data_IF_246266889382
#
_entry.id   IF_246266889382
#
_cell.length_a   1.000
_cell.length_b   1.000
_cell.length_c   1.000
_cell.angle_alpha   90.00
_cell.angle_beta   90.00
_cell.angle_gamma   90.00
#
_symmetry.space_group_name_H-M   'P 1'
#
loop_
_entity.id
_entity.type
_entity.pdbx_description
1 polymer ?
#
# COMPACT_ATOMS: atom_id res chain seq x y z
N UNK A 1 15.59 0.92 -15.41
CA UNK A 1 14.77 -0.03 -15.47
C UNK A 1 13.54 0.24 -14.22
N UNK A 2 12.25 -0.51 -14.18
CA UNK A 2 10.90 -0.08 -13.45
C UNK A 2 10.75 -1.43 -12.96
N UNK A 3 9.65 -1.74 -12.16
CA UNK A 3 9.27 -2.52 -11.33
C UNK A 3 7.82 -1.81 -10.67
N UNK A 4 7.11 -2.82 -10.76
CA UNK A 4 5.50 -2.63 -10.27
C UNK A 4 5.11 -3.59 -9.25
N UNK A 5 4.33 -3.46 -8.18
CA UNK A 5 3.67 -3.77 -7.58
C UNK A 5 1.54 -3.60 -7.00
N UNK A 6 1.03 -4.44 -7.10
CA UNK A 6 -0.03 -4.12 -6.77
C UNK A 6 -1.01 -4.33 -6.08
N UNK A 7 -1.21 -4.32 -4.78
CA UNK A 7 -2.37 -4.81 -4.13
C UNK A 7 -3.97 -4.10 -4.14
N UNK A 8 -4.79 -4.74 -5.13
CA UNK A 8 -6.02 -4.45 -4.97
C UNK A 8 -6.90 -4.84 -3.53
N UNK A 9 -7.74 -4.44 -3.23
CA UNK A 9 -8.77 -4.07 -2.37
C UNK A 9 -8.15 -4.01 -1.03
N UNK A 10 -7.31 -3.61 -0.98
CA UNK A 10 -6.79 -3.72 0.77
C UNK A 10 -7.53 -3.17 1.50
N UNK A 11 -7.87 -3.47 2.52
CA UNK A 11 -8.41 -3.15 3.78
C UNK A 11 -8.33 -1.78 4.47
N UNK A 12 -8.88 -0.81 4.08
CA UNK A 12 -8.54 0.56 4.52
C UNK A 12 -8.98 1.65 4.33
N UNK A 13 -8.76 3.00 4.68
CA UNK A 13 -9.11 3.68 4.05
C UNK A 13 -7.81 4.29 2.93
N UNK A 14 -8.19 4.64 1.85
CA UNK A 14 -7.39 5.74 0.99
C UNK A 14 -6.81 6.88 1.56
N UNK A 15 -7.18 7.69 2.55
CA UNK A 15 -6.21 8.50 3.09
C UNK A 15 -5.19 8.48 4.36
N UNK A 16 -5.90 7.72 5.14
CA UNK A 16 -5.09 6.94 5.91
C UNK A 16 -3.25 5.74 5.48
N UNK A 17 -3.83 5.56 3.99
CA UNK A 17 -2.35 5.11 3.10
C UNK A 17 -1.94 5.70 2.60
N UNK A 18 -2.32 7.02 2.13
CA UNK A 18 -1.88 8.40 1.29
C UNK A 18 -0.61 8.60 2.31
N UNK A 19 -1.15 8.88 3.85
CA UNK A 19 -0.32 9.97 4.61
C UNK A 19 1.45 9.16 4.76
N UNK A 20 0.92 7.60 4.83
CA UNK A 20 2.29 6.85 4.97
C UNK A 20 2.98 6.69 3.51
N UNK A 21 2.46 6.72 2.58
CA UNK A 21 2.92 6.82 1.09
C UNK A 21 3.79 7.98 1.16
N UNK A 22 3.45 9.14 1.14
CA UNK A 22 3.95 10.42 1.33
C UNK A 22 5.40 10.35 2.00
N UNK A 23 5.80 9.55 3.17
CA UNK A 23 6.58 9.50 3.76
C UNK A 23 7.83 8.39 3.03
N UNK A 24 7.62 7.86 2.15
CA UNK A 24 8.22 7.23 1.72
C UNK A 24 8.30 7.23 0.22
N UNK A 25 7.84 8.18 -0.38
CA UNK A 25 7.78 8.91 -1.88
C UNK A 25 9.45 9.38 -2.05
N UNK A 26 9.73 8.75 -3.16
CA UNK A 26 11.29 9.21 -3.38
C UNK A 26 12.42 8.69 -2.83
N UNK A 27 12.16 7.98 -1.66
CA UNK A 27 13.18 7.71 -1.04
C UNK A 27 13.38 6.25 -1.17
N UNK A 28 14.82 5.71 -0.73
CA UNK A 28 15.59 4.60 -1.33
C UNK A 28 14.64 3.39 -0.86
N UNK A 29 14.50 2.15 -1.57
CA UNK A 29 13.78 0.89 -0.92
C UNK A 29 14.61 0.67 0.89
N UNK A 30 15.06 0.60 1.42
CA UNK A 30 16.28 0.47 2.25
C UNK A 30 15.41 1.31 3.37
N UNK A 31 15.78 2.93 3.03
CA UNK A 31 15.09 3.50 4.14
C UNK A 31 13.49 3.90 4.66
N UNK A 32 13.00 3.32 2.76
CA UNK A 32 11.72 3.61 3.10
C UNK A 32 10.61 2.04 3.80
N UNK A 33 11.79 1.01 3.92
CA UNK A 33 11.58 0.10 4.53
C UNK A 33 11.46 0.24 5.69
N UNK A 34 12.20 1.12 6.13
CA UNK A 34 12.98 1.10 8.03
C UNK A 34 11.90 2.21 8.29
N UNK A 35 11.11 2.96 7.46
CA UNK A 35 10.12 4.13 7.77
C UNK A 35 8.94 3.34 7.85
N UNK A 36 8.72 2.37 7.27
CA UNK A 36 7.66 1.46 7.20
C UNK A 36 7.62 0.34 8.33
N UNK A 37 8.61 -0.14 8.99
CA UNK A 37 8.64 -0.98 9.89
C UNK A 37 8.43 -0.55 10.86
N UNK A 38 9.36 0.80 11.41
CA UNK A 38 8.63 1.95 12.64
C UNK A 38 7.44 2.62 12.71
N UNK A 39 6.28 2.58 12.01
CA UNK A 39 5.32 3.28 11.86
C UNK A 39 4.45 2.49 12.78
N UNK A 40 3.60 2.73 13.43
CA UNK A 40 2.76 2.64 14.34
C UNK A 40 1.60 2.38 13.68
N UNK A 41 1.41 2.87 11.99
CA UNK A 41 0.44 2.88 11.74
C UNK A 41 -0.64 1.69 10.93
N UNK A 42 -1.40 1.24 10.94
CA UNK A 42 -1.84 -0.55 9.90
C UNK A 42 -1.52 -0.16 8.85
N UNK A 43 -2.11 1.33 8.03
CA UNK A 43 -1.31 1.21 6.97
C UNK A 43 -0.18 1.11 6.05
N UNK A 44 0.91 1.24 7.16
CA UNK A 44 2.01 0.91 6.92
C UNK A 44 2.63 -0.52 6.82
N UNK A 45 1.80 -1.15 7.28
CA UNK A 45 1.88 -2.96 7.14
C UNK A 45 1.96 -3.69 5.99
N UNK A 46 0.69 -2.79 5.34
CA UNK A 46 -0.24 -3.04 4.32
C UNK A 46 1.03 -2.32 3.00
N UNK A 47 1.31 -1.63 3.22
CA UNK A 47 2.48 -0.36 2.08
C UNK A 47 3.48 -1.44 2.26
N UNK A 48 4.27 -1.45 3.12
CA UNK A 48 5.63 -2.41 3.33
C UNK A 48 5.44 -3.61 2.30
N UNK A 49 4.26 -4.75 2.70
CA UNK A 49 3.73 -5.79 1.92
C UNK A 49 4.08 -5.47 0.34
N UNK A 50 3.01 -4.47 -0.15
CA UNK A 50 3.31 -4.27 -1.39
C UNK A 50 4.81 -3.48 -1.96
N UNK A 51 5.51 -2.95 -1.33
CA UNK A 51 7.07 -2.55 -1.61
C UNK A 51 7.58 -3.93 -1.57
N UNK A 52 8.17 -4.68 -0.77
CA UNK A 52 8.75 -6.04 -0.80
C UNK A 52 8.09 -6.75 -1.95
N UNK A 53 6.93 -6.69 -2.27
CA UNK A 53 6.67 -7.15 -3.67
C UNK A 53 7.26 -6.78 -4.93
N UNK A 54 7.51 -5.53 -5.08
CA UNK A 54 7.92 -4.54 -6.08
C UNK A 54 9.61 -4.71 -6.08
N UNK A 55 9.99 -4.99 -5.04
CA UNK A 55 11.14 -5.16 -4.86
C UNK A 55 11.88 -6.46 -5.63
N UNK A 56 11.03 -7.86 -5.28
CA UNK A 56 10.97 -8.78 -5.46
C UNK A 56 10.96 -9.28 -6.85
N UNK A 57 9.90 -8.01 -7.14
CA UNK A 57 9.75 -8.33 -8.88
C UNK A 57 11.05 -7.34 -9.89
N UNK A 58 11.66 -6.93 -9.03
CA UNK A 58 12.31 -6.14 -9.46
C UNK A 58 14.12 -7.04 -9.66
N UNK A 59 14.48 -7.49 -8.70
CA UNK A 59 15.37 -8.47 -8.29
C UNK A 59 15.12 -9.79 -9.10
N UNK A 60 13.92 -10.77 -9.63
CA UNK A 60 13.47 -11.74 -10.29
C UNK A 60 13.35 -11.20 -11.51
N UNK A 61 12.95 -10.85 -11.79
CA UNK A 61 12.29 -10.45 -13.58
C UNK A 61 13.94 -9.65 -14.08
N UNK A 62 14.19 -8.54 -13.45
CA UNK A 62 15.01 -7.47 -14.10
C UNK A 62 16.64 -7.76 -13.94
N UNK A 63 16.88 -8.37 -12.40
CA UNK A 63 18.19 -8.59 -11.87
C UNK A 63 18.70 -8.03 -11.54
N UNK A 64 17.45 -6.64 -10.68
CA UNK A 64 18.03 -4.77 -10.20
C UNK A 64 18.80 -5.48 -9.26
N UNK A 65 19.59 -4.78 -8.93
CA UNK A 65 20.39 -4.51 -7.56
C UNK A 65 19.74 -3.71 -6.61
N UNK A 66 19.16 -3.87 -5.35
CA UNK A 66 18.08 -3.82 -3.99
C UNK A 66 18.92 -1.77 -3.50
N UNK A 67 20.34 -2.07 -3.67
CA UNK A 67 20.81 -0.93 -3.21
C UNK A 67 20.80 0.21 -4.37
N UNK A 68 20.21 0.21 -5.73
CA UNK A 68 20.04 1.07 -6.46
C UNK A 68 18.72 1.15 -6.17
N UNK A 69 17.83 0.82 -5.87
CA UNK A 69 16.27 0.34 -5.95
C UNK A 69 15.82 1.81 -5.05
N UNK A 70 14.99 2.55 -5.38
CA UNK A 70 13.93 3.92 -5.10
C UNK A 70 13.08 3.77 -5.60
N UNK A 71 11.81 4.45 -4.27
CA UNK A 71 10.26 4.17 -4.37
C UNK A 71 10.26 5.39 -5.59
N UNK A 72 9.92 5.27 -6.68
CA UNK A 72 9.60 6.30 -8.06
C UNK A 72 8.27 6.77 -7.52
N UNK A 73 6.99 5.84 -7.62
CA UNK A 73 5.71 6.47 -7.38
C UNK A 73 5.34 5.70 -6.11
N UNK A 74 4.40 6.03 -5.73
CA UNK A 74 3.46 5.25 -4.91
C UNK A 74 1.82 5.86 -5.06
N UNK A 75 0.59 5.22 -5.65
CA UNK A 75 -0.28 5.79 -5.98
C UNK A 75 -1.27 5.01 -5.14
N UNK A 76 -2.23 5.73 -4.46
CA UNK A 76 -3.27 4.61 -3.53
C UNK A 76 -4.35 5.50 -4.21
N UNK A 77 -5.58 4.40 -4.32
CA UNK A 77 -6.71 4.75 -5.39
C UNK A 77 -7.67 3.95 -4.50
N UNK A 78 -8.80 4.85 -4.14
CA UNK A 78 -10.28 4.47 -3.31
C UNK A 78 -10.47 3.42 -4.40
N UNK A 79 -10.56 2.14 -3.10
CA UNK A 79 -11.43 0.90 -4.05
C UNK A 79 -12.82 1.34 -3.69
N UNK A 80 -13.61 0.29 -4.16
CA UNK A 80 -15.34 -0.21 -4.00
C UNK A 80 -15.61 -0.42 -2.37
N UNK A 81 -16.38 0.53 -2.09
CA UNK A 81 -16.83 0.50 -0.76
C UNK A 81 -18.02 -1.01 -0.48
N UNK A 82 -17.85 -2.21 0.72
CA UNK A 82 -18.72 -2.95 0.96
C UNK A 82 -19.38 -2.39 1.81
N UNK A 83 -20.73 -2.58 1.39
CA UNK A 83 -21.62 -1.92 2.50
C UNK A 83 -22.60 -2.97 3.05
N UNK A 84 -22.67 -3.48 4.09
CA UNK A 84 -23.18 -4.46 5.20
C UNK A 84 -24.31 -3.79 5.53
N UNK A 85 -25.78 -4.71 5.70
CA UNK A 85 -26.81 -4.13 7.18
C UNK A 85 -26.25 -4.76 7.93
N UNK A 86 -26.77 -4.48 9.08
CA UNK A 86 -26.58 -5.19 10.35
C UNK A 86 -27.85 -5.49 11.14
N UNK A 87 -28.70 -6.44 11.21
CA UNK A 87 -30.16 -5.90 11.97
C UNK A 87 -29.83 -5.94 13.19
N UNK A 88 -30.64 -4.70 13.85
CA UNK A 88 -30.22 -4.59 15.58
C UNK A 88 -31.43 -4.84 16.14
N UNK A 89 -31.87 -4.56 17.80
CA UNK A 89 -32.83 -4.91 18.38
C UNK A 89 -33.95 -4.25 17.64
N UNK A 90 -35.39 -4.24 17.56
CA UNK A 90 -36.19 -3.81 17.35
C UNK A 90 -36.19 -3.12 16.52
N UNK A 91 -35.59 -4.14 15.25
CA UNK A 91 -36.18 -4.29 13.50
C UNK A 91 -35.02 -3.11 13.08
N UNK A 92 -34.24 -2.57 13.83
CA UNK A 92 -33.20 -1.39 13.41
C UNK A 92 -32.37 -1.86 12.38
N UNK A 93 -31.81 -1.74 11.41
CA UNK A 93 -31.02 -1.96 10.28
C UNK A 93 -30.02 -0.78 10.89
N UNK A 94 -28.62 -1.23 11.11
CA UNK A 94 -27.29 0.03 10.54
C UNK A 94 -26.43 -0.35 9.73
N UNK A 95 -26.02 0.17 8.59
CA UNK A 95 -25.10 0.38 7.69
C UNK A 95 -24.14 0.59 8.21
N UNK A 96 -23.11 -0.81 7.78
CA UNK A 96 -21.38 -0.93 7.77
C UNK A 96 -20.69 -0.69 6.62
N UNK A 97 -19.94 0.76 6.46
CA UNK A 97 -19.51 0.74 5.39
C UNK A 97 -17.98 -0.20 6.10
N UNK A 98 -17.26 -1.01 5.16
CA UNK A 98 -16.28 -1.39 4.43
C UNK A 98 -15.16 -0.45 3.36
N UNK A 99 -14.49 0.13 3.95
CA UNK A 99 -13.62 0.88 2.78
C UNK A 99 -12.37 -0.24 2.06
N UNK A 100 -11.85 -0.09 0.77
CA UNK A 100 -10.55 -1.16 0.21
C UNK A 100 -10.38 0.15 -0.34
N UNK A 101 -9.06 0.20 -0.60
CA UNK A 101 -8.19 0.86 -1.30
C UNK A 101 -7.02 -0.51 -2.33
N UNK A 102 -6.86 0.43 -3.19
CA UNK A 102 -5.43 -0.21 -4.31
C UNK A 102 -4.28 0.64 -3.90
N UNK A 103 -3.47 -0.31 -3.82
CA UNK A 103 -2.01 0.37 -3.47
C UNK A 103 -1.05 -0.23 -5.05
N UNK A 104 -0.53 0.86 -5.52
CA UNK A 104 0.49 0.87 -6.05
C UNK A 104 2.05 1.18 -6.15
N UNK A 105 2.91 0.60 -5.60
CA UNK A 105 4.07 0.33 -6.05
C UNK A 105 5.08 0.58 -7.01
N UNK A 106 5.91 1.69 -7.89
CA UNK A 106 6.69 1.30 -8.96
C UNK A 106 8.27 1.87 -7.94
N UNK A 107 9.20 0.67 -8.02
CA UNK A 107 10.61 1.26 -8.47
C UNK A 107 11.46 1.16 -8.98
N UNK A 108 11.92 1.87 -9.30
CA UNK A 108 13.14 2.31 -10.51
C UNK A 108 14.57 2.38 -9.89
N UNK A 109 15.95 2.43 -10.79
CA UNK A 109 17.07 2.35 -10.78
C UNK A 109 17.47 3.54 -11.09
N UNK A 110 16.71 4.31 -11.38
CA UNK A 110 17.03 5.26 -12.28
C UNK A 110 15.80 6.82 -12.12
#
# INVERSE_FOLDING_TARGET
>A
MQATAIHKFARGSAQKARLVADQIRGEHVEKALEILTFSNKKAAELVKKVLNSAIANAEHNDGADIDELFVKTILIDDGPTMKRIMPRAKGRADRIIKRTSHITVIVSDS
#
